data_IF_143927689541
#
_entry.id   IF_143927689541
#
_cell.length_a   1.000
_cell.length_b   1.000
_cell.length_c   1.000
_cell.angle_alpha   90.00
_cell.angle_beta   90.00
_cell.angle_gamma   90.00
#
_symmetry.space_group_name_H-M   'P 1'
#
loop_
_entity.id
_entity.type
_entity.pdbx_description
1 polymer ?
#
# COMPACT_ATOMS: atom_id res chain seq x y z
N UNK A 1 29.81 -62.98 5.40
CA UNK A 1 29.12 -62.89 4.25
C UNK A 1 29.09 -61.56 3.39
N UNK A 2 29.73 -61.32 2.24
CA UNK A 2 30.59 -60.61 1.28
C UNK A 2 29.39 -60.34 0.08
N UNK A 3 29.78 -59.09 0.15
CA UNK A 3 28.79 -58.49 -0.95
C UNK A 3 28.47 -58.30 -2.96
N UNK A 4 27.69 -58.31 -3.32
CA UNK A 4 28.18 -58.62 -4.66
C UNK A 4 28.85 -57.68 -5.33
N UNK A 5 29.56 -58.09 -6.12
CA UNK A 5 30.31 -56.42 -7.70
C UNK A 5 29.21 -55.99 -8.78
N UNK A 6 29.99 -55.33 -9.03
CA UNK A 6 29.66 -54.21 -10.08
C UNK A 6 29.35 -54.37 -11.35
N UNK A 7 29.25 -53.74 -12.24
CA UNK A 7 28.73 -53.87 -13.79
C UNK A 7 29.00 -52.41 -14.03
N UNK A 8 30.26 -52.44 -14.39
CA UNK A 8 30.54 -51.28 -15.30
C UNK A 8 29.91 -51.12 -16.80
N UNK A 9 29.35 -50.11 -17.14
CA UNK A 9 29.29 -49.57 -18.32
C UNK A 9 29.68 -48.27 -18.78
N UNK A 10 31.02 -48.41 -20.00
CA UNK A 10 31.64 -47.54 -20.50
C UNK A 10 30.81 -47.12 -21.60
N UNK A 11 30.57 -45.75 -21.49
CA UNK A 11 30.46 -45.01 -22.69
C UNK A 11 31.35 -44.21 -23.22
N UNK A 12 31.84 -44.23 -24.54
CA UNK A 12 33.04 -44.00 -25.14
C UNK A 12 32.17 -42.60 -25.55
N UNK A 13 32.84 -41.42 -25.28
CA UNK A 13 32.64 -39.92 -26.01
C UNK A 13 32.42 -40.02 -27.38
N UNK A 14 31.66 -39.18 -28.20
CA UNK A 14 31.36 -38.98 -29.29
C UNK A 14 31.36 -37.18 -29.04
N UNK A 15 32.74 -36.83 -29.82
CA UNK A 15 32.69 -35.25 -29.73
C UNK A 15 31.93 -34.99 -31.23
N UNK A 16 31.13 -34.30 -31.42
CA UNK A 16 30.28 -33.44 -32.45
C UNK A 16 31.69 -32.32 -32.85
N UNK A 17 31.95 -32.26 -34.07
CA UNK A 17 32.95 -31.05 -34.52
C UNK A 17 31.89 -30.52 -35.08
N UNK A 18 32.23 -28.96 -34.72
CA UNK A 18 31.66 -28.02 -35.36
C UNK A 18 32.04 -27.37 -36.26
N UNK A 19 32.46 -27.89 -37.42
CA UNK A 19 32.85 -27.58 -39.02
C UNK A 19 32.05 -28.42 -40.06
N UNK A 20 31.26 -27.96 -40.53
CA UNK A 20 30.92 -28.65 -41.87
C UNK A 20 29.33 -28.33 -42.02
N UNK A 21 28.86 -26.90 -42.57
CA UNK A 21 27.47 -26.61 -43.06
C UNK A 21 27.68 -25.39 -43.89
N UNK A 22 28.80 -25.17 -44.82
CA UNK A 22 28.64 -23.68 -45.44
C UNK A 22 28.53 -24.19 -46.86
N UNK A 23 27.88 -24.40 -47.84
CA UNK A 23 27.11 -24.70 -49.01
C UNK A 23 26.01 -25.13 -49.62
N UNK A 24 25.76 -24.42 -50.43
CA UNK A 24 24.48 -24.63 -51.50
C UNK A 24 23.05 -24.57 -51.44
N UNK A 25 22.60 -23.94 -52.42
CA UNK A 25 21.34 -23.82 -52.60
C UNK A 25 20.34 -22.40 -52.71
N UNK A 26 20.59 -21.78 -53.47
CA UNK A 26 19.71 -20.72 -54.55
C UNK A 26 19.18 -21.34 -54.99
N UNK A 27 17.18 -21.19 -54.78
CA UNK A 27 16.55 -20.77 -55.91
C UNK A 27 14.72 -21.07 -55.17
N UNK A 28 14.23 -19.88 -55.60
CA UNK A 28 12.95 -19.64 -55.62
C UNK A 28 11.67 -19.79 -55.30
N UNK A 29 11.01 -18.68 -54.20
CA UNK A 29 9.93 -19.06 -53.38
C UNK A 29 9.07 -17.79 -53.56
N UNK A 30 8.89 -17.04 -54.22
CA UNK A 30 8.05 -15.99 -53.73
C UNK A 30 6.70 -16.57 -52.84
N UNK A 31 5.68 -15.56 -52.62
CA UNK A 31 4.69 -15.60 -52.15
C UNK A 31 4.52 -16.31 -50.51
N UNK A 32 4.57 -15.52 -49.35
CA UNK A 32 4.25 -15.61 -48.53
C UNK A 32 4.02 -13.99 -47.45
N UNK A 33 3.19 -13.64 -47.38
CA UNK A 33 2.50 -13.01 -47.13
C UNK A 33 2.55 -13.00 -45.74
N UNK A 34 3.56 -13.22 -44.84
CA UNK A 34 3.39 -13.07 -43.44
C UNK A 34 2.90 -11.93 -42.89
N UNK A 35 1.74 -11.38 -42.51
CA UNK A 35 0.81 -10.47 -41.66
C UNK A 35 1.65 -10.63 -40.47
N UNK A 36 3.19 -9.63 -39.97
CA UNK A 36 3.20 -9.36 -38.77
C UNK A 36 2.66 -8.71 -38.56
N UNK A 37 1.60 -8.89 -37.44
CA UNK A 37 0.66 -8.41 -36.03
C UNK A 37 1.56 -7.85 -36.27
N UNK A 38 1.74 -6.28 -36.42
CA UNK A 38 2.22 -4.96 -35.53
C UNK A 38 1.19 -4.90 -34.85
N UNK A 39 1.84 -5.33 -33.30
CA UNK A 39 1.31 -5.02 -32.00
C UNK A 39 1.85 -3.41 -31.94
N UNK A 40 0.88 -2.83 -32.50
CA UNK A 40 1.02 -1.17 -32.62
C UNK A 40 1.19 -1.03 -30.89
N UNK A 41 2.39 -0.50 -30.63
CA UNK A 41 2.62 -0.06 -29.49
C UNK A 41 2.16 1.27 -30.05
N UNK A 42 0.91 1.60 -29.48
CA UNK A 42 0.19 2.68 -29.52
C UNK A 42 0.93 3.88 -28.71
N UNK A 43 1.81 4.42 -29.24
CA UNK A 43 2.70 5.98 -29.09
C UNK A 43 2.04 6.35 -27.86
N UNK A 44 1.89 6.01 -26.72
CA UNK A 44 0.83 6.88 -25.74
C UNK A 44 1.68 8.44 -25.59
N UNK A 45 1.25 9.08 -27.09
CA UNK A 45 1.42 10.97 -26.18
C UNK A 45 0.34 11.17 -26.20
N UNK A 46 -0.99 10.43 -26.01
CA UNK A 46 -2.36 10.88 -25.17
C UNK A 46 -1.97 10.87 -23.33
N UNK A 47 -1.53 11.92 -23.04
CA UNK A 47 -1.21 12.27 -21.52
C UNK A 47 -2.68 12.13 -20.88
N UNK A 48 -3.30 10.98 -20.46
CA UNK A 48 -4.08 11.33 -19.63
C UNK A 48 -5.63 10.17 -20.07
N UNK A 49 -5.23 9.83 -20.50
CA UNK A 49 -6.48 8.38 -21.14
C UNK A 49 -6.53 6.84 -20.20
N UNK A 50 -5.85 6.90 -19.09
CA UNK A 50 -6.09 5.71 -17.85
C UNK A 50 -7.42 5.29 -17.96
N UNK A 51 -8.63 6.33 -17.70
CA UNK A 51 -9.86 6.06 -17.15
C UNK A 51 -10.61 5.15 -18.67
N UNK A 52 -10.19 5.92 -19.65
CA UNK A 52 -11.05 5.27 -21.02
C UNK A 52 -10.22 3.63 -21.16
N UNK A 53 -8.65 3.46 -20.95
CA UNK A 53 -8.15 1.68 -21.03
C UNK A 53 -8.93 1.30 -19.84
N UNK A 54 -8.85 1.94 -18.41
CA UNK A 54 -9.74 1.16 -17.69
C UNK A 54 -11.19 0.42 -17.89
N UNK A 55 -12.01 1.22 -18.72
CA UNK A 55 -13.02 1.38 -18.87
C UNK A 55 -13.32 -0.31 -19.74
N UNK A 56 -12.33 0.00 -21.38
CA UNK A 56 -11.95 -1.13 -22.44
C UNK A 56 -11.70 -2.41 -21.91
N UNK A 57 -10.74 -2.40 -20.55
CA UNK A 57 -9.89 -3.59 -20.18
C UNK A 57 -11.18 -4.15 -18.65
N UNK A 58 -12.27 -3.34 -18.65
CA UNK A 58 -13.10 -3.63 -17.47
C UNK A 58 -12.97 -3.53 -15.88
N UNK A 59 -11.45 -3.56 -16.04
CA UNK A 59 -11.14 -3.75 -14.77
C UNK A 59 -9.44 -2.78 -14.19
N UNK A 60 -9.74 -2.24 -13.04
CA UNK A 60 -8.43 -1.74 -12.08
C UNK A 60 -7.67 -1.84 -11.39
N UNK A 61 -6.29 -2.26 -11.61
CA UNK A 61 -5.12 -2.60 -10.58
C UNK A 61 -5.30 -1.55 -9.37
N UNK A 62 -5.22 -2.44 -7.92
CA UNK A 62 -5.34 -1.64 -6.30
C UNK A 62 -4.01 -1.99 -5.85
N UNK A 63 -3.16 -1.18 -5.80
CA UNK A 63 -1.90 -1.78 -4.45
C UNK A 63 -2.35 -1.17 -3.36
N UNK A 64 -2.45 -2.38 -2.63
CA UNK A 64 -2.62 -2.44 -0.88
C UNK A 64 -1.27 -3.10 -0.15
N UNK A 65 -1.86 -2.84 1.06
CA UNK A 65 -0.45 -2.79 2.03
C UNK A 65 -0.62 -3.91 3.28
N UNK A 66 -1.79 -4.23 2.54
CA UNK A 66 -2.61 -5.81 3.84
C UNK A 66 -2.81 -4.62 5.43
N UNK A 67 -3.06 -3.16 5.51
CA UNK A 67 -2.79 -2.87 6.83
C UNK A 67 -4.85 -2.74 6.86
N UNK A 68 -5.01 -3.47 8.04
CA UNK A 68 -6.14 -3.31 8.53
C UNK A 68 -6.37 -2.12 9.37
N UNK A 69 -7.86 -1.84 9.31
CA UNK A 69 -8.66 -1.78 8.54
C UNK A 69 -8.65 -1.24 7.05
N UNK A 70 -7.33 -0.71 6.63
CA UNK A 70 -7.39 -0.17 5.11
C UNK A 70 -7.66 -0.86 3.64
N UNK A 71 -6.73 -1.41 3.74
CA UNK A 71 -6.53 -2.53 2.37
C UNK A 71 -6.23 -3.88 2.59
N UNK A 72 -7.19 -4.83 2.63
CA UNK A 72 -6.36 -6.28 3.06
C UNK A 72 -6.94 -7.27 2.23
N UNK A 73 -6.49 -8.61 2.47
CA UNK A 73 -6.83 -9.84 2.19
C UNK A 73 -8.30 -10.12 3.35
N UNK A 74 -9.27 -10.37 3.63
CA UNK A 74 -10.34 -10.79 4.24
C UNK A 74 -9.24 -12.90 4.59
N UNK A 75 -10.02 -13.18 5.66
CA UNK A 75 -9.74 -14.92 6.66
C UNK A 75 -10.35 -15.32 5.00
N UNK A 76 -11.44 -14.97 4.17
CA UNK A 76 -12.03 -16.03 3.44
C UNK A 76 -11.64 -15.55 1.94
N UNK A 77 -10.50 -15.08 1.96
CA UNK A 77 -9.91 -14.27 0.78
C UNK A 77 -10.44 -13.27 0.30
N UNK A 78 -11.30 -12.95 0.59
CA UNK A 78 -11.74 -11.40 0.27
C UNK A 78 -11.38 -10.29 -0.26
N UNK A 79 -10.95 -9.48 -1.50
CA UNK A 79 -10.16 -8.15 -0.84
C UNK A 79 -11.04 -7.12 -0.52
N UNK A 80 -10.89 -6.40 1.01
CA UNK A 80 -11.72 -5.47 1.91
C UNK A 80 -11.06 -4.50 1.91
N UNK A 81 -11.40 -3.63 2.76
CA UNK A 81 -10.93 -2.88 4.02
C UNK A 81 -11.78 -1.59 3.38
N UNK A 82 -11.52 -0.34 4.31
CA UNK A 82 -12.00 1.22 4.08
C UNK A 82 -11.82 1.32 2.97
N UNK A 83 -10.84 1.50 2.17
CA UNK A 83 -10.24 2.25 0.69
C UNK A 83 -10.71 1.22 -0.55
N UNK A 84 -10.53 -0.22 0.06
CA UNK A 84 -11.28 -0.94 -1.64
C UNK A 84 -12.72 -0.78 -1.68
N UNK A 85 -13.71 -1.09 -0.78
CA UNK A 85 -14.92 -0.75 -0.54
C UNK A 85 -15.47 0.87 -1.06
N UNK A 86 -14.60 1.57 -0.99
CA UNK A 86 -14.70 3.06 -2.07
C UNK A 86 -14.65 3.10 -2.88
N UNK A 87 -13.33 2.28 -3.28
CA UNK A 87 -12.84 2.02 -4.51
C UNK A 87 -14.22 1.29 -5.91
N UNK A 88 -14.06 0.24 -4.71
CA UNK A 88 -14.93 -0.79 -5.82
C UNK A 88 -16.58 -0.01 -6.22
N UNK A 89 -16.82 1.14 -5.47
CA UNK A 89 -18.08 1.89 -5.73
C UNK A 89 -18.07 3.04 -6.46
N UNK A 90 -17.01 4.10 -6.11
CA UNK A 90 -16.86 4.61 -7.51
C UNK A 90 -15.84 4.38 -8.58
N UNK A 91 -15.25 3.19 -9.09
CA UNK A 91 -14.88 2.32 -10.04
C UNK A 91 -16.46 1.94 -10.77
N UNK A 92 -17.16 0.97 -10.38
CA UNK A 92 -18.37 0.84 -10.95
C UNK A 92 -19.03 2.07 -11.47
N UNK A 93 -18.95 3.20 -10.39
CA UNK A 93 -19.68 3.92 -11.11
C UNK A 93 -18.73 5.28 -12.50
N UNK A 94 -17.41 4.90 -12.23
CA UNK A 94 -16.38 5.30 -13.83
C UNK A 94 -16.74 4.23 -14.48
N UNK A 95 -18.24 3.17 -15.17
CA UNK A 95 -17.46 1.96 -16.04
C UNK A 95 -17.13 1.43 -16.00
N UNK A 96 -15.83 0.82 -14.81
CA UNK A 96 -15.14 -0.09 -14.25
C UNK A 96 -15.37 -1.18 -13.69
N UNK A 97 -15.80 -2.20 -14.05
CA UNK A 97 -16.61 -3.61 -13.21
C UNK A 97 -15.56 -4.09 -12.33
N UNK A 98 -14.68 -4.22 -12.48
CA UNK A 98 -13.90 -4.70 -11.43
C UNK A 98 -12.66 -4.16 -10.59
N UNK A 99 -12.35 -4.72 -9.65
CA UNK A 99 -10.83 -4.30 -9.09
C UNK A 99 -10.46 -5.22 -8.99
N UNK A 100 -9.20 -5.53 -9.11
CA UNK A 100 -8.15 -6.26 -8.67
C UNK A 100 -7.00 -6.03 -7.60
N UNK A 101 -7.14 -6.41 -6.47
CA UNK A 101 -5.70 -6.50 -5.98
C UNK A 101 -4.19 -6.84 -5.86
N UNK A 102 -3.54 -5.35 -5.61
CA UNK A 102 -2.15 -6.09 -6.00
C UNK A 102 -1.28 -6.22 -4.78
N UNK A 103 -1.42 -6.83 -3.88
CA UNK A 103 -0.53 -6.97 -2.68
C UNK A 103 0.70 -6.67 -2.67
N UNK A 104 1.67 -5.37 -1.44
CA UNK A 104 2.76 -4.97 -1.47
C UNK A 104 2.90 -4.41 -0.26
N UNK A 105 4.02 -4.30 0.36
CA UNK A 105 4.65 -3.15 1.13
C UNK A 105 4.37 -2.02 1.15
N UNK A 106 3.86 -1.46 2.22
CA UNK A 106 3.66 -0.32 2.59
C UNK A 106 4.41 0.75 1.86
N UNK A 107 5.54 0.36 2.14
CA UNK A 107 6.95 0.99 1.27
C UNK A 107 7.21 1.25 0.22
N UNK A 108 6.53 0.05 -0.46
CA UNK A 108 6.68 -0.58 -1.95
C UNK A 108 5.54 0.68 -2.49
N UNK A 109 4.19 1.17 -1.84
CA UNK A 109 3.04 1.31 -2.73
C UNK A 109 3.89 2.65 -3.91
N UNK A 110 4.34 3.72 -3.48
CA UNK A 110 4.59 4.82 -4.63
C UNK A 110 5.55 4.37 -5.69
N UNK A 111 6.71 3.43 -5.28
CA UNK A 111 7.49 2.66 -6.41
C UNK A 111 6.59 2.25 -7.17
N UNK A 112 5.53 1.03 -6.86
CA UNK A 112 5.04 0.44 -7.61
C UNK A 112 3.95 0.63 -8.25
N UNK A 113 3.18 2.08 -7.73
CA UNK A 113 2.80 3.26 -8.47
C UNK A 113 3.21 3.69 -10.14
N UNK A 114 4.28 4.11 -9.77
CA UNK A 114 5.25 4.82 -10.61
C UNK A 114 5.58 3.85 -11.80
N UNK A 115 6.27 2.51 -11.32
CA UNK A 115 6.76 1.75 -12.23
C UNK A 115 5.48 1.03 -12.56
N UNK A 116 4.17 1.33 -12.64
CA UNK A 116 2.74 0.79 -13.33
C UNK A 116 2.38 -0.61 -12.63
N UNK A 117 2.66 -1.12 -11.61
CA UNK A 117 2.30 -2.35 -11.03
C UNK A 117 1.17 -2.79 -10.81
N UNK A 118 0.29 -1.31 -10.54
CA UNK A 118 -0.67 -1.20 -10.32
C UNK A 118 -1.01 0.36 -11.02
N UNK A 119 -2.65 0.40 -10.73
CA UNK A 119 -3.09 1.45 -11.60
C UNK A 119 -3.37 3.11 -10.45
N UNK A 120 -3.47 2.80 -8.84
CA UNK A 120 -4.10 3.14 -7.73
C UNK A 120 -3.72 2.69 -6.48
N UNK A 121 -3.51 3.39 -5.62
CA UNK A 121 -2.91 2.99 -4.21
C UNK A 121 -4.34 3.29 -3.73
N UNK A 122 -4.78 2.13 -2.74
CA UNK A 122 -5.90 2.12 -2.37
C UNK A 122 -5.44 1.47 -0.81
N UNK A 123 -4.83 2.17 -0.16
CA UNK A 123 -4.10 1.79 1.33
C UNK A 123 -4.42 2.84 2.45
N UNK A 124 -5.15 3.66 2.70
CA UNK A 124 -5.42 4.17 3.27
C UNK A 124 -3.85 5.40 3.77
N UNK A 125 -3.44 5.57 2.50
CA UNK A 125 -2.11 6.26 2.86
C UNK A 125 -2.58 7.74 2.69
N UNK A 126 -1.60 8.16 3.86
CA UNK A 126 -2.05 9.67 4.33
C UNK A 126 -1.02 10.84 3.58
N UNK A 127 -1.68 11.78 3.05
CA UNK A 127 -1.52 12.87 2.06
C UNK A 127 -0.31 14.46 2.94
N UNK A 128 0.80 14.17 2.41
CA UNK A 128 1.46 14.86 3.24
C UNK A 128 2.53 15.34 2.13
N UNK A 129 3.41 16.44 2.13
CA UNK A 129 4.40 17.32 1.06
C UNK A 129 5.04 16.18 0.30
N UNK A 130 5.87 15.62 1.09
CA UNK A 130 7.35 14.83 0.48
C UNK A 130 6.55 13.33 -0.84
N UNK A 131 4.94 13.06 -0.46
CA UNK A 131 4.23 12.14 -0.82
C UNK A 131 3.80 12.92 -2.12
N UNK A 132 3.23 14.22 -1.98
CA UNK A 132 2.85 14.95 -2.89
C UNK A 132 3.64 15.47 -3.98
N UNK A 133 5.05 15.10 -3.99
CA UNK A 133 5.90 15.82 -4.99
C UNK A 133 6.17 14.70 -5.78
N UNK A 134 5.66 13.17 -5.27
CA UNK A 134 6.26 11.69 -5.84
C UNK A 134 4.75 11.53 -6.98
N UNK A 135 3.60 11.49 -6.24
CA UNK A 135 2.33 11.11 -6.89
C UNK A 135 1.36 12.08 -6.44
N UNK A 136 0.36 12.12 -7.11
CA UNK A 136 -1.19 13.30 -7.00
C UNK A 136 -2.10 12.43 -6.09
N UNK A 137 -2.83 12.91 -5.41
CA UNK A 137 -3.78 12.08 -4.48
C UNK A 137 -5.24 12.48 -4.76
N UNK A 138 -6.07 11.90 -4.81
CA UNK A 138 -7.59 12.04 -4.32
C UNK A 138 -7.69 12.96 -3.36
N UNK A 139 -9.03 13.61 -2.97
CA UNK A 139 -9.18 14.23 -1.69
C UNK A 139 -9.19 13.39 -0.90
N UNK A 140 -8.92 13.92 0.53
CA UNK A 140 -9.04 12.92 1.38
C UNK A 140 -10.38 12.42 2.10
N UNK A 141 -10.15 10.83 1.89
CA UNK A 141 -11.71 10.14 2.70
C UNK A 141 -11.66 10.10 3.45
N UNK A 142 -10.91 10.27 4.52
CA UNK A 142 -10.62 10.12 6.43
C UNK A 142 -9.87 11.13 6.73
N UNK A 143 -10.04 11.36 8.25
CA UNK A 143 -9.05 11.73 8.44
C UNK A 143 -8.58 10.87 10.24
N UNK A 144 -7.64 10.80 11.15
CA UNK A 144 -7.31 10.25 12.33
C UNK A 144 -6.25 10.62 13.23
N UNK A 145 -6.11 10.52 14.18
CA UNK A 145 -5.17 10.83 15.34
C UNK A 145 -4.53 9.74 15.26
N UNK A 146 -3.01 10.02 15.54
CA UNK A 146 -2.13 8.53 16.17
C UNK A 146 -3.06 8.10 17.42
N UNK A 147 -2.05 7.03 17.94
CA UNK A 147 -2.13 6.36 19.12
C UNK A 147 -0.93 5.36 19.11
N UNK A 148 -0.96 4.75 20.34
CA UNK A 148 0.47 3.70 20.74
C UNK A 148 -0.16 2.25 20.78
N UNK A 149 -0.10 1.70 20.42
CA UNK A 149 0.09 -0.28 20.89
C UNK A 149 1.21 0.19 22.17
N UNK A 150 0.89 -0.46 23.33
CA UNK A 150 1.49 -0.08 24.62
C UNK A 150 1.39 -1.52 25.89
N UNK A 151 2.00 -2.11 26.44
CA UNK A 151 1.95 -3.00 27.19
C UNK A 151 0.72 -2.80 27.97
N UNK A 152 -0.31 -3.17 28.66
CA UNK A 152 -1.27 -3.38 29.76
C UNK A 152 -0.90 -2.68 30.84
N UNK A 153 -1.42 -1.44 31.25
CA UNK A 153 -1.54 -0.47 31.77
C UNK A 153 -0.07 0.95 31.34
N UNK A 154 0.27 0.33 30.55
CA UNK A 154 1.03 1.71 30.04
C UNK A 154 2.37 1.79 31.04
N UNK A 155 3.25 1.25 31.08
CA UNK A 155 3.91 0.70 32.40
C UNK A 155 5.12 2.49 32.36
N UNK A 156 5.08 2.65 30.81
CA UNK A 156 6.18 3.69 30.83
C UNK A 156 5.58 5.28 30.28
N UNK A 157 4.34 5.48 30.95
CA UNK A 157 3.11 6.44 30.98
C UNK A 157 3.49 7.37 29.33
N UNK A 158 3.41 6.70 28.06
CA UNK A 158 3.36 7.30 27.06
C UNK A 158 2.25 7.75 26.34
N UNK A 159 2.31 8.56 26.08
CA UNK A 159 0.83 9.70 25.91
C UNK A 159 0.92 10.34 24.05
N UNK A 160 2.87 10.56 24.01
CA UNK A 160 2.49 11.51 23.10
C UNK A 160 4.36 11.39 22.63
N UNK A 161 4.42 11.63 21.75
CA UNK A 161 6.10 11.43 20.87
C UNK A 161 7.34 11.82 22.02
N UNK A 162 6.63 13.12 22.37
CA UNK A 162 7.78 13.47 23.21
C UNK A 162 8.43 12.89 24.21
N UNK A 163 7.01 12.38 25.09
CA UNK A 163 7.39 10.92 26.17
C UNK A 163 8.29 9.58 25.95
N UNK A 164 8.77 9.29 24.41
CA UNK A 164 9.91 8.44 24.44
C UNK A 164 11.11 9.05 24.83
N UNK A 165 11.31 10.58 24.43
CA UNK A 165 12.31 11.13 24.91
C UNK A 165 12.91 11.49 26.21
N UNK A 166 11.72 11.85 26.96
CA UNK A 166 11.70 11.59 28.21
C UNK A 166 11.83 10.22 28.93
N UNK A 167 11.67 9.60 28.86
CA UNK A 167 11.57 7.86 29.26
C UNK A 167 12.59 7.11 29.00
N UNK A 168 12.78 7.38 27.78
CA UNK A 168 14.36 6.46 26.85
C UNK A 168 13.35 5.45 26.67
N UNK A 169 12.01 5.19 26.55
CA UNK A 169 11.55 4.01 26.05
C UNK A 169 11.51 4.24 24.75
N UNK A 170 11.32 2.76 23.77
CA UNK A 170 11.77 2.05 22.57
C UNK A 170 10.65 2.14 21.69
N UNK A 171 10.62 2.70 20.60
CA UNK A 171 9.23 3.29 19.50
C UNK A 171 9.76 2.02 18.44
N UNK A 172 8.55 1.78 18.53
CA UNK A 172 8.20 1.04 17.06
C UNK A 172 7.80 1.58 16.07
N UNK A 173 7.24 1.27 14.67
CA UNK A 173 6.52 1.65 13.40
C UNK A 173 6.88 1.18 12.38
N UNK A 174 5.57 1.34 11.64
CA UNK A 174 5.62 0.61 10.32
C UNK A 174 6.55 1.21 9.26
N UNK A 175 7.18 0.43 8.33
CA UNK A 175 8.29 0.93 7.40
C UNK A 175 7.54 1.94 6.76
N UNK A 176 8.04 3.28 6.40
CA UNK A 176 7.41 4.41 5.52
C UNK A 176 6.18 4.74 6.19
N UNK A 177 5.84 4.96 7.50
CA UNK A 177 4.88 5.24 7.78
C UNK A 177 5.38 6.55 8.81
N UNK A 178 3.85 7.47 8.28
CA UNK A 178 4.36 8.57 8.67
C UNK A 178 4.55 9.42 9.91
N UNK A 179 4.23 8.40 11.57
CA UNK A 179 4.52 8.35 12.57
C UNK A 179 6.18 7.92 12.89
N UNK A 180 6.80 7.44 11.78
CA UNK A 180 8.52 8.02 11.83
C UNK A 180 8.88 9.30 12.36
N UNK A 181 8.26 10.08 11.02
CA UNK A 181 9.04 11.32 11.12
C UNK A 181 8.10 12.12 11.87
N UNK A 182 6.92 11.75 12.55
CA UNK A 182 6.52 12.53 13.60
C UNK A 182 7.38 12.05 15.03
N UNK A 183 7.56 11.13 15.49
CA UNK A 183 8.54 10.89 16.35
C UNK A 183 10.01 11.21 15.79
N UNK A 184 10.53 11.63 15.15
CA UNK A 184 11.88 12.49 14.90
C UNK A 184 11.75 13.81 14.74
N UNK A 185 10.67 14.17 14.75
CA UNK A 185 10.18 15.78 14.79
C UNK A 185 9.77 15.79 16.68
N UNK A 186 9.39 14.70 16.91
CA UNK A 186 9.39 15.80 18.53
C UNK A 186 10.85 14.90 19.08
N UNK A 187 12.10 14.91 18.36
CA UNK A 187 13.25 14.48 18.87
C UNK A 187 13.55 12.91 19.37
N UNK A 188 13.08 12.43 19.10
CA UNK A 188 13.27 10.72 18.86
C UNK A 188 14.23 10.41 17.89
N UNK A 189 15.28 10.18 18.20
CA UNK A 189 16.60 9.37 17.06
C UNK A 189 16.23 8.83 16.35
N UNK A 190 16.09 8.43 15.22
CA UNK A 190 16.15 7.66 13.81
C UNK A 190 16.54 6.33 14.54
N UNK A 191 18.02 6.36 14.83
CA UNK A 191 18.24 5.13 15.15
C UNK A 191 17.66 4.21 16.30
N UNK A 192 17.27 4.76 17.35
CA UNK A 192 16.35 4.19 18.57
C UNK A 192 14.89 3.45 17.68
N UNK A 193 14.34 3.66 16.52
CA UNK A 193 13.42 3.58 15.79
C UNK A 193 13.34 2.06 15.44
N UNK A 194 12.49 1.19 16.03
CA UNK A 194 12.38 -0.27 15.39
C UNK A 194 11.44 0.12 14.51
N UNK A 195 11.97 0.02 13.02
CA UNK A 195 11.34 -0.30 12.16
C UNK A 195 10.59 -1.14 11.71
N UNK A 196 9.53 -1.90 11.45
CA UNK A 196 9.10 -3.21 11.07
C UNK A 196 8.25 -3.10 10.06
N UNK A 197 7.73 -4.31 9.28
CA UNK A 197 7.66 -4.52 8.32
C UNK A 197 5.34 -3.96 8.01
N UNK A 198 5.22 -4.47 9.28
CA UNK A 198 3.43 -3.77 9.31
C UNK A 198 3.00 -4.24 11.22
N UNK A 199 2.03 -3.93 11.36
CA UNK A 199 1.26 -3.06 12.74
C UNK A 199 1.05 -5.02 13.27
N UNK A 200 0.77 -5.73 12.54
CA UNK A 200 1.10 -7.09 13.43
C UNK A 200 2.46 -7.64 13.93
N UNK A 201 3.40 -7.20 12.80
CA UNK A 201 4.85 -7.24 13.73
C UNK A 201 4.99 -6.03 15.12
N UNK A 202 4.80 -5.06 14.86
CA UNK A 202 4.04 -4.33 16.03
C UNK A 202 3.87 -4.65 17.01
N UNK A 203 2.20 -5.31 17.07
CA UNK A 203 1.89 -5.72 18.12
C UNK A 203 2.86 -6.51 19.07
N UNK A 204 3.73 -7.98 17.96
CA UNK A 204 3.90 -9.00 18.70
C UNK A 204 5.34 -8.30 19.58
N UNK A 205 6.08 -6.94 18.64
CA UNK A 205 6.97 -6.31 19.46
C UNK A 205 6.55 -5.44 20.79
N UNK A 206 6.06 -4.85 20.86
CA UNK A 206 5.30 -4.79 22.04
C UNK A 206 4.76 -5.52 23.33
N UNK A 207 4.08 -6.81 22.52
CA UNK A 207 4.22 -8.23 24.09
C UNK A 207 4.99 -8.34 24.14
N UNK A 208 6.22 -9.11 23.15
CA UNK A 208 7.25 -9.51 23.76
C UNK A 208 8.34 -8.51 24.53
N UNK A 209 7.90 -7.44 24.05
CA UNK A 209 8.90 -6.54 25.08
C UNK A 209 10.17 -5.98 24.51
N UNK A 210 10.35 -5.87 23.04
CA UNK A 210 11.16 -5.97 22.04
C UNK A 210 10.86 -4.37 21.81
N UNK A 211 9.68 -4.02 22.31
CA UNK A 211 9.30 -2.52 21.67
C UNK A 211 8.52 -1.84 22.96
N UNK A 212 8.50 -0.96 23.66
CA UNK A 212 7.68 -0.42 24.43
C UNK A 212 6.51 0.72 24.34
N UNK A 213 6.05 0.72 22.74
CA UNK A 213 5.32 1.11 22.11
C UNK A 213 5.19 0.57 20.55
N UNK A 214 4.23 0.81 19.62
CA UNK A 214 4.03 0.87 17.96
C UNK A 214 3.18 1.91 18.07
N UNK A 215 3.35 2.88 17.53
CA UNK A 215 2.91 3.75 16.81
C UNK A 215 2.25 3.79 15.27
N UNK A 216 0.91 4.21 15.35
CA UNK A 216 0.12 4.00 14.38
C UNK A 216 -1.27 4.62 14.11
N UNK A 217 -1.79 4.84 13.23
CA UNK A 217 -3.27 5.65 13.45
C UNK A 217 -3.87 4.41 14.75
N UNK A 218 -4.81 5.73 14.76
CA UNK A 218 -5.66 5.28 16.41
C UNK A 218 -6.73 4.41 15.60
N UNK A 219 -7.14 3.95 14.60
CA UNK A 219 -8.04 2.96 13.75
C UNK A 219 -7.17 1.77 13.59
N UNK A 220 -6.35 1.62 13.24
CA UNK A 220 -5.13 0.32 13.01
C UNK A 220 -4.64 -0.28 14.32
N UNK A 221 -4.50 0.90 15.40
CA UNK A 221 -3.82 0.61 16.59
C UNK A 221 -5.38 -0.39 17.17
N UNK A 222 -6.58 0.17 17.32
CA UNK A 222 -7.57 -0.15 17.95
C UNK A 222 -7.76 -1.95 17.00
N UNK A 223 -7.74 -1.91 16.03
CA UNK A 223 -8.41 -2.71 14.84
C UNK A 223 -7.13 -4.18 15.17
N UNK A 224 -5.98 -3.85 15.32
CA UNK A 224 -5.09 -5.01 15.61
C UNK A 224 -5.19 -5.91 16.76
N UNK A 225 -4.99 -4.48 17.77
CA UNK A 225 -5.63 -4.81 19.29
C UNK A 225 -6.69 -6.11 18.98
N UNK A 226 -8.08 -5.49 19.06
CA UNK A 226 -9.10 -6.23 19.15
C UNK A 226 -8.98 -8.09 18.40
N UNK A 227 -8.33 -7.88 17.22
CA UNK A 227 -8.16 -8.92 16.20
C UNK A 227 -6.94 -9.65 17.18
N UNK A 228 -6.24 -9.56 17.54
CA UNK A 228 -4.94 -10.33 18.35
C UNK A 228 -5.78 -10.57 19.59
N UNK A 229 -6.87 -10.31 20.16
CA UNK A 229 -7.50 -10.55 21.40
C UNK A 229 -6.84 -10.40 22.42
N UNK A 230 -5.59 -9.05 22.40
CA UNK A 230 -5.47 -7.94 23.41
C UNK A 230 -5.65 -8.17 24.55
N UNK A 231 -4.86 -9.00 24.97
CA UNK A 231 -4.52 -9.44 26.46
C UNK A 231 -3.53 -8.90 27.37
N UNK A 232 -2.47 -8.40 26.67
CA UNK A 232 -1.29 -8.01 26.93
C UNK A 232 -0.83 -6.76 26.60
N UNK A 233 -1.81 -5.77 26.05
CA UNK A 233 -1.54 -4.89 25.16
C UNK A 233 -2.67 -3.72 24.89
N UNK A 234 -2.67 -2.71 25.17
CA UNK A 234 -3.71 -1.70 25.14
C UNK A 234 -3.55 -0.48 24.03
N UNK A 235 -4.43 0.30 23.69
CA UNK A 235 -4.38 1.08 22.82
C UNK A 235 -4.26 2.51 23.96
N UNK A 236 -3.07 3.56 23.55
CA UNK A 236 -3.15 4.79 24.11
C UNK A 236 -4.48 5.69 23.68
N UNK A 237 -4.98 6.42 24.31
CA UNK A 237 -5.93 7.63 24.26
C UNK A 237 -5.11 7.87 22.60
N UNK A 238 -6.14 8.32 21.87
CA UNK A 238 -5.66 9.52 20.49
C UNK A 238 -5.42 10.53 20.57
N UNK A 239 -4.11 10.87 20.06
CA UNK A 239 -3.84 12.41 19.91
C UNK A 239 -2.91 12.80 19.16
N UNK A 240 -2.83 14.22 18.57
CA UNK A 240 -2.47 14.92 17.31
C UNK A 240 -0.91 14.86 17.72
N UNK A 241 -0.91 14.51 16.25
CA UNK A 241 0.62 14.10 15.75
C UNK A 241 0.97 15.79 15.68
N UNK A 242 2.33 16.32 16.51
CA UNK A 242 2.62 17.73 16.01
C UNK A 242 3.68 17.59 14.90
N UNK A 243 3.73 18.63 13.88
CA UNK A 243 5.11 18.59 12.98
C UNK A 243 5.42 20.22 12.87
N UNK A 244 6.73 20.34 13.52
CA UNK A 244 7.35 21.77 13.92
C UNK A 244 6.54 22.85 14.64
N UNK A 245 6.00 21.69 15.32
CA UNK A 245 5.56 22.30 17.10
C UNK A 245 3.64 22.43 16.43
N UNK A 246 3.04 22.21 15.31
CA UNK A 246 1.45 22.67 14.66
C UNK A 246 1.28 21.38 15.21
N UNK A 247 0.09 21.12 14.81
CA UNK A 247 -0.98 20.00 14.68
C UNK A 247 -1.28 19.38 13.33
N UNK A 248 -0.17 18.29 13.11
CA UNK A 248 -0.47 18.13 11.78
C UNK A 248 -1.65 16.81 11.61
N UNK A 249 -2.35 17.11 10.53
CA UNK A 249 -3.54 16.14 10.53
C UNK A 249 -3.33 14.84 9.58
N UNK A 250 -3.46 13.87 10.28
CA UNK A 250 -3.21 12.73 9.60
C UNK A 250 -4.51 11.82 8.80
N UNK A 251 -4.47 12.99 7.52
CA UNK A 251 -5.28 12.57 6.72
C UNK A 251 -5.04 11.74 5.13
N UNK A 252 -5.90 10.59 4.78
CA UNK A 252 -5.38 10.01 3.86
C UNK A 252 -6.77 9.46 2.61
N UNK A 253 -5.66 9.13 1.47
CA UNK A 253 -6.57 8.87 0.30
C UNK A 253 -6.02 8.40 -0.72
N UNK A 254 -6.66 8.37 -1.97
CA UNK A 254 -6.14 7.59 -3.00
C UNK A 254 -4.75 7.93 -4.15
N UNK A 255 -4.20 7.71 -4.13
CA UNK A 255 -2.61 8.26 -5.02
C UNK A 255 -2.86 7.66 -6.63
N UNK A 256 -2.45 8.23 -7.24
CA UNK A 256 -2.77 8.29 -8.71
C UNK A 256 -1.07 8.76 -9.32
N UNK A 257 -0.50 8.60 -10.55
CA UNK A 257 0.83 8.82 -11.03
C UNK A 257 -0.18 10.11 -11.58
N UNK A 258 1.64 11.41 -11.26
CA UNK A 258 1.07 12.67 -11.53
C UNK A 258 0.60 12.57 -13.02
N UNK A 259 0.80 12.04 -13.74
CA UNK A 259 -0.10 12.33 -14.99
C UNK A 259 -1.46 11.83 -15.49
N UNK A 260 -1.71 11.10 -14.39
CA UNK A 260 -3.35 10.86 -14.66
C UNK A 260 -4.49 11.23 -13.74
N UNK A 261 -4.23 13.02 -13.95
CA UNK A 261 -5.19 14.10 -13.05
C UNK A 261 -6.69 13.81 -13.85
N UNK A 262 -6.82 13.62 -14.90
CA UNK A 262 -8.08 13.48 -15.16
C UNK A 262 -9.05 12.40 -14.49
N UNK A 263 -8.53 10.93 -14.43
CA UNK A 263 -8.23 9.59 -13.64
C UNK A 263 -8.94 10.58 -11.85
N UNK A 264 -7.58 11.05 -11.70
CA UNK A 264 -8.09 11.69 -9.98
C UNK A 264 -9.02 12.44 -10.40
N UNK A 265 -9.11 13.21 -11.03
CA UNK A 265 -10.55 14.09 -11.17
C UNK A 265 -11.96 13.71 -11.18
N UNK A 266 -12.18 12.91 -11.89
CA UNK A 266 -13.21 12.09 -11.84
C UNK A 266 -13.17 11.12 -10.84
N UNK A 267 -12.54 10.51 -10.06
CA UNK A 267 -12.78 9.87 -8.67
C UNK A 267 -13.36 11.01 -7.90
N UNK A 268 -12.62 12.09 -7.86
CA UNK A 268 -13.17 13.11 -6.71
C UNK A 268 -14.43 13.46 -6.96
N UNK A 269 -15.11 13.53 -7.95
CA UNK A 269 -16.15 13.80 -8.05
C UNK A 269 -17.03 13.10 -7.32
N UNK A 270 -17.05 11.65 -7.75
CA UNK A 270 -17.62 10.10 -7.50
C UNK A 270 -17.17 10.37 -5.53
N UNK A 271 -16.35 10.84 -5.16
CA UNK A 271 -15.85 10.81 -3.73
C UNK A 271 -16.75 11.72 -2.97
N UNK A 272 -16.82 13.11 -3.65
CA UNK A 272 -17.81 14.48 -2.96
C UNK A 272 -19.14 14.13 -3.22
N UNK A 273 -19.76 13.44 -4.34
CA UNK A 273 -21.29 12.35 -4.07
C UNK A 273 -21.63 11.58 -3.03
N UNK A 274 -20.17 10.69 -2.53
CA UNK A 274 -20.53 9.85 -1.31
C UNK A 274 -20.37 10.71 -0.38
N UNK A 275 -19.26 11.37 0.38
CA UNK A 275 -19.21 12.65 0.87
C UNK A 275 -20.53 13.07 1.16
N UNK A 276 -21.34 13.49 0.47
CA UNK A 276 -22.24 14.45 1.23
C UNK A 276 -23.62 13.77 0.72
N UNK A 277 -23.51 12.65 0.46
CA UNK A 277 -24.93 11.34 0.56
C UNK A 277 -24.51 11.05 2.38
N UNK A 278 -24.05 11.05 2.05
CA UNK A 278 -23.68 10.07 3.41
C UNK A 278 -23.03 8.61 3.47
N UNK A 279 -23.25 8.27 2.10
CA UNK A 279 -22.82 6.85 1.64
C UNK A 279 -21.56 6.77 2.22
N UNK A 280 -20.42 7.39 2.44
CA UNK A 280 -18.88 7.26 2.50
C UNK A 280 -19.04 6.75 3.86
N UNK A 281 -19.78 7.40 4.25
CA UNK A 281 -19.57 6.86 5.93
C UNK A 281 -20.18 5.59 6.46
N UNK A 282 -21.36 5.22 5.74
CA UNK A 282 -22.01 4.11 5.44
C UNK A 282 -21.31 2.86 5.52
N UNK A 283 -20.57 2.91 4.36
CA UNK A 283 -19.45 2.22 3.38
C UNK A 283 -18.30 1.79 4.65
N UNK A 284 -17.44 2.80 5.57
CA UNK A 284 -16.27 2.77 5.83
C UNK A 284 -16.83 2.47 7.61
N UNK A 285 -18.17 2.50 7.89
CA UNK A 285 -18.36 2.19 9.34
C UNK A 285 -18.17 0.91 9.69
N UNK A 286 -18.35 -0.26 9.01
CA UNK A 286 -17.62 -1.90 9.61
C UNK A 286 -16.36 -1.54 9.75
N UNK A 287 -15.47 -0.73 9.25
CA UNK A 287 -14.01 -0.88 9.58
C UNK A 287 -13.57 -0.02 10.63
N UNK A 288 -14.51 0.40 11.14
CA UNK A 288 -14.14 1.09 12.70
C UNK A 288 -14.20 2.71 12.57
N UNK A 289 -14.53 3.50 11.37
CA UNK A 289 -15.01 4.85 10.74
C UNK A 289 -16.52 5.37 11.28
N UNK A 290 -15.87 6.16 12.03
CA UNK A 290 -16.92 7.52 12.64
C UNK A 290 -17.33 8.73 11.96
N UNK A 291 -18.38 9.32 12.44
CA UNK A 291 -17.94 10.97 11.95
C UNK A 291 -17.34 11.44 12.52
N UNK A 292 -16.45 11.29 13.36
CA UNK A 292 -14.97 11.54 13.65
C UNK A 292 -13.77 11.90 12.69
N UNK A 293 -14.03 10.31 11.97
CA UNK A 293 -12.85 10.64 11.24
C UNK A 293 -13.71 11.25 9.67
N UNK A 294 -14.56 11.68 9.40
CA UNK A 294 -14.80 12.05 8.21
C UNK A 294 -14.42 13.53 8.19
N UNK A 295 -13.54 13.80 7.18
CA UNK A 295 -13.09 15.54 6.50
C UNK A 295 -13.85 16.01 5.26
N UNK A 296 -13.67 17.38 5.38
CA UNK A 296 -13.50 18.37 3.98
C UNK A 296 -12.68 18.77 3.28
N UNK A 297 -11.43 18.60 3.92
CA UNK A 297 -10.24 18.93 3.82
C UNK A 297 -9.69 18.52 2.43
N UNK A 298 -8.83 19.09 1.85
CA UNK A 298 -8.30 18.80 0.53
C UNK A 298 -7.27 18.07 0.57
N UNK A 299 -6.85 17.32 -0.93
CA UNK A 299 -5.21 17.25 -1.10
C UNK A 299 -4.40 18.49 -1.06
N UNK A 300 -4.84 19.21 -1.56
CA UNK A 300 -4.28 20.83 -1.88
C UNK A 300 -3.57 20.98 -0.73
N UNK A 301 -4.79 21.51 0.62
CA UNK A 301 -4.06 21.81 1.45
C UNK A 301 -3.46 20.80 2.40
N UNK A 302 -3.21 19.57 1.94
CA UNK A 302 -2.30 18.47 2.67
C UNK A 302 -1.38 18.59 2.30
N UNK A 303 -0.95 18.86 0.70
CA UNK A 303 0.28 19.03 -0.07
C UNK A 303 1.08 20.22 0.14
N UNK A 304 0.60 21.19 1.24
CA UNK A 304 1.48 22.67 1.09
C UNK A 304 2.57 22.47 2.39
#
# INVERSE_FOLDING_TARGET
MAPPRGIHKDMSGRRLNRRALLAGGAAMGLLGATACSRVSSADSKDGGNLLSRLRSQGAVRLGIAGEIPFGYIDENGDFTGEAPEIAKVIFKRLGVAHVQPVPTEFASLIPGLRSQQFDVVSAGMYINPDRCQQVIFSDPDYRVRDSFIVRKGNPKNLHKYEDFVKSGAKLASGSAYAQIGYAVNAGVKESDIMVLPDQLAGLLAVEQGRADAFAGTAVTVRNVIRQSGGRRVEATEPFQALLDGKPDIGAGGFAFRPEETKLRDAFNVELHKMKKSGELLRIVRPFGFTKAEMTDLTAKELCR
#
